data_IF_939379947267
#
_entry.id   IF_939379947267
#
_cell.length_a   1.000
_cell.length_b   1.000
_cell.length_c   1.000
_cell.angle_alpha   90.00
_cell.angle_beta   90.00
_cell.angle_gamma   90.00
#
_symmetry.space_group_name_H-M   'P 1'
#
loop_
_entity.id
_entity.type
_entity.pdbx_description
1 polymer ?
#
# COMPACT_ATOMS: atom_id res chain seq x y z
N UNK A 1 10.68 -70.55 -42.02
CA UNK A 1 9.30 -69.35 -42.05
C UNK A 1 9.52 -68.61 -41.47
N UNK A 2 9.03 -66.96 -41.29
CA UNK A 2 9.04 -65.99 -43.00
C UNK A 2 9.14 -64.77 -42.31
N UNK A 3 9.78 -63.80 -43.85
CA UNK A 3 10.00 -63.47 -44.50
C UNK A 3 11.39 -62.95 -45.20
N UNK A 4 11.49 -62.26 -46.41
CA UNK A 4 12.38 -61.32 -46.56
C UNK A 4 11.87 -60.37 -47.39
N UNK A 5 12.82 -58.95 -46.79
CA UNK A 5 12.58 -58.05 -47.87
C UNK A 5 14.35 -57.21 -47.98
N UNK A 6 14.82 -56.82 -48.77
CA UNK A 6 16.06 -55.65 -48.84
C UNK A 6 16.74 -55.47 -50.38
N UNK A 7 16.46 -53.85 -50.03
CA UNK A 7 17.18 -53.35 -51.45
C UNK A 7 16.95 -51.63 -51.29
N UNK A 8 17.65 -50.76 -51.34
CA UNK A 8 18.98 -50.23 -52.41
C UNK A 8 17.75 -50.05 -53.25
N UNK A 9 18.50 -48.50 -53.90
CA UNK A 9 19.28 -48.04 -53.85
C UNK A 9 19.42 -45.97 -54.01
N UNK A 10 19.98 -45.13 -53.99
CA UNK A 10 20.07 -43.61 -54.24
C UNK A 10 20.41 -43.75 -55.87
N UNK A 11 19.60 -42.27 -55.95
CA UNK A 11 20.56 -41.48 -57.05
C UNK A 11 19.33 -39.98 -57.65
N UNK A 12 20.59 -39.82 -57.52
CA UNK A 12 19.98 -37.66 -57.56
C UNK A 12 20.11 -37.17 -59.14
N UNK A 13 18.84 -35.78 -59.31
CA UNK A 13 19.44 -35.37 -60.26
C UNK A 13 19.39 -33.41 -59.89
N UNK A 14 20.20 -32.66 -60.47
CA UNK A 14 19.76 -31.45 -60.65
C UNK A 14 19.27 -31.00 -62.10
N UNK A 15 18.19 -29.69 -62.19
CA UNK A 15 18.38 -28.84 -62.35
C UNK A 15 16.71 -28.17 -63.11
N UNK A 16 16.55 -27.10 -63.27
CA UNK A 16 16.08 -25.96 -64.01
C UNK A 16 15.71 -24.73 -62.90
N UNK A 17 15.85 -23.45 -63.95
CA UNK A 17 15.50 -22.08 -63.51
C UNK A 17 14.08 -22.08 -63.98
N UNK A 18 13.50 -21.07 -63.58
CA UNK A 18 12.54 -19.70 -64.19
C UNK A 18 12.05 -18.74 -63.38
N UNK A 19 12.05 -17.82 -63.84
CA UNK A 19 11.13 -16.65 -63.31
C UNK A 19 11.91 -15.12 -62.76
N UNK A 20 12.27 -14.47 -62.93
CA UNK A 20 12.54 -13.65 -62.72
C UNK A 20 11.35 -12.42 -62.39
N UNK A 21 10.96 -11.61 -61.63
CA UNK A 21 10.11 -10.47 -62.05
C UNK A 21 10.48 -9.48 -60.29
N UNK A 22 10.21 -8.23 -59.94
CA UNK A 22 10.44 -7.36 -59.28
C UNK A 22 11.13 -7.16 -58.42
N UNK A 23 12.46 -6.41 -58.51
CA UNK A 23 13.12 -5.79 -57.01
C UNK A 23 12.21 -4.62 -56.85
N UNK A 24 12.12 -4.56 -55.99
CA UNK A 24 11.10 -3.65 -54.93
C UNK A 24 12.05 -3.24 -53.74
N UNK A 25 12.69 -2.00 -53.87
CA UNK A 25 13.34 -1.86 -52.66
C UNK A 25 12.64 -1.18 -51.37
N UNK A 26 12.53 -2.23 -50.23
CA UNK A 26 11.97 -2.15 -49.05
C UNK A 26 12.58 -1.51 -48.37
N UNK A 27 12.72 -0.12 -48.41
CA UNK A 27 12.97 0.62 -47.27
C UNK A 27 12.16 0.69 -46.13
N UNK A 28 12.96 0.53 -44.82
CA UNK A 28 12.69 0.62 -43.59
C UNK A 28 11.44 1.69 -43.38
N UNK A 29 10.12 1.71 -43.34
CA UNK A 29 9.06 2.73 -43.18
C UNK A 29 9.75 3.28 -41.73
N UNK A 30 10.37 4.52 -41.96
CA UNK A 30 10.43 5.25 -40.53
C UNK A 30 9.46 5.67 -39.93
N UNK A 31 8.27 5.00 -38.87
CA UNK A 31 7.24 5.10 -38.03
C UNK A 31 8.12 6.69 -37.32
N UNK A 32 7.58 7.44 -37.53
CA UNK A 32 8.12 8.66 -36.66
C UNK A 32 7.13 8.57 -34.88
N UNK A 33 7.53 7.68 -34.27
CA UNK A 33 7.20 7.51 -32.76
C UNK A 33 6.86 8.56 -32.22
N UNK A 34 6.01 8.81 -32.17
CA UNK A 34 5.47 9.90 -30.68
C UNK A 34 6.49 10.26 -30.26
N UNK A 35 6.72 11.71 -29.43
CA UNK A 35 8.01 12.09 -28.90
C UNK A 35 7.83 11.79 -27.92
N UNK A 36 6.81 11.60 -26.86
CA UNK A 36 6.47 10.73 -25.77
C UNK A 36 7.24 9.44 -26.01
N UNK A 37 7.14 8.44 -27.05
CA UNK A 37 7.89 7.42 -27.16
C UNK A 37 8.94 7.69 -27.20
N UNK A 38 9.68 8.64 -27.94
CA UNK A 38 10.96 8.73 -27.99
C UNK A 38 11.72 9.44 -26.52
N UNK A 39 11.26 10.11 -25.82
CA UNK A 39 11.26 10.37 -24.93
C UNK A 39 11.26 9.66 -23.66
N UNK A 40 10.49 8.31 -23.64
CA UNK A 40 10.32 7.11 -22.61
C UNK A 40 11.70 6.38 -23.05
N UNK A 41 11.90 6.35 -24.77
CA UNK A 41 13.44 5.24 -24.42
C UNK A 41 14.46 5.89 -24.45
N UNK A 42 14.67 7.57 -24.19
CA UNK A 42 15.89 7.95 -23.74
C UNK A 42 15.56 8.19 -22.29
N UNK A 43 14.62 7.93 -22.03
CA UNK A 43 14.58 8.11 -20.07
C UNK A 43 15.15 6.99 -19.56
N UNK A 44 14.39 5.39 -20.12
CA UNK A 44 14.77 3.64 -19.82
C UNK A 44 16.41 3.78 -20.12
N UNK A 45 16.78 4.44 -21.07
CA UNK A 45 18.41 3.95 -21.74
C UNK A 45 18.99 4.55 -20.91
N UNK A 46 18.88 6.46 -20.27
CA UNK A 46 19.64 6.62 -19.44
C UNK A 46 19.69 6.43 -18.18
N UNK A 47 18.25 5.60 -17.76
CA UNK A 47 17.62 4.86 -16.58
C UNK A 47 19.23 3.39 -16.21
N UNK A 48 19.04 2.58 -17.68
CA UNK A 48 20.01 1.69 -17.56
C UNK A 48 21.46 1.82 -17.44
N UNK A 49 21.46 2.95 -18.41
CA UNK A 49 23.22 3.34 -18.83
C UNK A 49 23.40 3.72 -16.88
N UNK A 50 22.63 4.36 -15.92
CA UNK A 50 22.59 5.02 -14.75
C UNK A 50 23.09 3.24 -14.39
N UNK A 51 21.95 2.87 -14.18
CA UNK A 51 22.01 1.37 -12.78
C UNK A 51 23.39 0.77 -13.46
N UNK A 52 23.97 0.34 -14.97
CA UNK A 52 25.38 -0.10 -15.32
C UNK A 52 26.32 0.56 -14.23
N UNK A 53 26.40 2.16 -14.72
CA UNK A 53 27.45 2.63 -14.03
C UNK A 53 27.51 2.23 -12.25
N UNK A 54 25.98 2.08 -11.94
CA UNK A 54 26.22 1.72 -10.41
C UNK A 54 26.25 0.75 -9.91
N UNK A 55 26.16 -0.73 -10.79
CA UNK A 55 26.41 -1.00 -10.88
C UNK A 55 28.10 -1.95 -10.96
N UNK A 56 28.60 -1.46 -11.65
CA UNK A 56 30.40 -1.40 -12.09
C UNK A 56 30.99 -0.54 -10.54
N UNK A 57 30.49 0.26 -9.76
CA UNK A 57 31.23 1.16 -8.95
C UNK A 57 30.95 0.27 -7.85
N UNK A 58 30.05 -0.37 -7.69
CA UNK A 58 29.26 -1.26 -6.57
C UNK A 58 30.23 -2.35 -6.34
N UNK A 59 30.26 -2.87 -7.90
CA UNK A 59 31.34 -4.20 -7.92
C UNK A 59 32.41 -4.03 -7.74
N UNK A 60 33.25 -2.53 -7.45
CA UNK A 60 34.10 -2.37 -7.50
C UNK A 60 34.96 -2.06 -5.60
N UNK A 61 33.68 -2.10 -5.20
CA UNK A 61 33.49 -1.39 -3.90
C UNK A 61 33.40 -2.39 -2.45
N UNK A 62 34.20 -2.22 -1.58
CA UNK A 62 34.92 -2.92 -0.55
C UNK A 62 33.56 -3.85 0.75
N UNK A 63 32.45 -3.49 -0.09
CA UNK A 63 31.29 -3.60 0.25
C UNK A 63 30.44 -4.48 -0.53
N UNK A 64 30.90 -5.05 -1.30
CA UNK A 64 30.85 -6.17 -2.31
C UNK A 64 29.63 -7.09 -1.82
N UNK A 65 29.14 -7.99 -2.26
CA UNK A 65 27.78 -9.19 -1.59
C UNK A 65 27.27 -8.79 -1.11
N UNK A 66 27.11 -9.51 0.39
CA UNK A 66 25.54 -9.18 1.36
C UNK A 66 25.72 -8.15 2.01
N UNK A 67 26.93 -7.39 1.81
CA UNK A 67 27.39 -6.26 2.80
C UNK A 67 26.50 -4.98 2.15
N UNK A 68 26.57 -4.61 0.48
CA UNK A 68 25.94 -4.03 -0.13
C UNK A 68 24.30 -3.69 0.48
N UNK A 69 23.67 -4.88 0.61
CA UNK A 69 22.25 -4.55 1.08
C UNK A 69 21.71 -4.41 2.64
N UNK A 70 22.86 -4.68 3.09
CA UNK A 70 22.57 -4.12 4.30
C UNK A 70 22.98 -2.46 4.49
N UNK A 71 23.68 -2.09 3.98
CA UNK A 71 24.47 -0.50 3.82
C UNK A 71 23.58 0.17 2.85
N UNK A 72 22.82 -0.49 2.34
CA UNK A 72 21.28 0.09 1.35
C UNK A 72 20.10 0.25 2.67
N UNK A 73 20.39 -1.15 3.11
CA UNK A 73 19.10 -1.04 4.72
C UNK A 73 19.32 0.18 5.62
N UNK A 74 20.91 0.29 6.10
CA UNK A 74 21.13 1.52 6.86
C UNK A 74 20.82 2.43 6.51
N UNK A 75 21.45 2.75 5.48
CA UNK A 75 20.70 4.39 4.72
C UNK A 75 19.65 4.30 4.16
N UNK A 76 18.28 3.41 4.03
CA UNK A 76 16.95 3.51 4.22
C UNK A 76 16.38 3.81 5.62
N UNK A 77 16.95 2.68 6.74
CA UNK A 77 16.66 3.08 7.73
C UNK A 77 16.91 4.18 8.91
N UNK A 78 18.04 4.99 8.06
CA UNK A 78 18.88 6.09 8.33
C UNK A 78 17.73 7.32 7.97
N UNK A 79 17.36 6.81 6.51
CA UNK A 79 16.73 8.19 5.91
C UNK A 79 14.90 8.30 6.88
N UNK A 80 14.19 7.24 6.95
CA UNK A 80 13.52 6.81 7.67
C UNK A 80 13.05 7.69 8.97
N UNK A 81 15.00 7.49 9.86
CA UNK A 81 14.65 7.57 10.80
C UNK A 81 14.94 9.67 11.28
N UNK A 82 15.42 10.14 10.00
CA UNK A 82 15.82 11.60 9.92
C UNK A 82 14.26 12.08 9.69
N UNK A 83 13.52 11.83 8.82
CA UNK A 83 11.77 11.70 8.60
C UNK A 83 11.21 11.49 9.69
N UNK A 84 11.29 11.16 10.69
CA UNK A 84 10.34 10.87 12.13
C UNK A 84 10.58 11.87 12.85
N UNK A 85 12.20 12.27 13.00
CA UNK A 85 13.26 13.36 13.32
C UNK A 85 12.07 14.98 13.35
N UNK A 86 12.78 15.08 12.15
CA UNK A 86 11.91 16.03 11.45
C UNK A 86 10.47 16.07 11.79
N UNK A 87 9.49 15.25 11.66
CA UNK A 87 7.83 15.35 11.29
C UNK A 87 7.98 15.62 13.23
N UNK A 88 8.63 15.14 14.71
CA UNK A 88 8.59 15.53 15.63
C UNK A 88 9.03 16.85 16.18
N UNK A 89 10.01 17.54 15.34
CA UNK A 89 10.61 18.96 15.44
C UNK A 89 8.94 19.78 14.36
N UNK A 90 8.75 19.38 13.55
CA UNK A 90 7.73 20.12 13.00
C UNK A 90 5.87 20.00 13.85
N UNK A 91 6.21 18.98 14.64
CA UNK A 91 5.19 18.78 15.60
C UNK A 91 5.22 20.17 16.80
N UNK A 92 6.68 19.93 17.40
CA UNK A 92 7.08 21.00 18.52
C UNK A 92 7.39 22.30 18.35
N UNK A 93 7.16 22.75 16.69
CA UNK A 93 6.92 23.92 16.15
C UNK A 93 5.51 24.63 15.61
N UNK A 94 4.60 23.42 15.86
CA UNK A 94 3.30 23.75 15.51
C UNK A 94 2.47 24.85 16.28
N UNK A 95 1.35 25.15 15.80
CA UNK A 95 0.90 25.99 16.68
C UNK A 95 0.11 25.31 17.82
N UNK A 96 0.52 25.97 19.18
CA UNK A 96 0.73 25.24 20.56
C UNK A 96 1.34 24.08 20.99
N UNK A 97 2.24 23.67 19.78
CA UNK A 97 3.37 22.64 20.09
C UNK A 97 2.42 21.08 20.58
N UNK A 98 3.32 20.77 21.63
CA UNK A 98 3.26 19.61 22.31
C UNK A 98 2.20 20.06 23.95
N UNK A 99 1.01 19.67 23.37
CA UNK A 99 0.12 19.61 24.68
C UNK A 99 0.62 19.02 26.14
N UNK A 100 -0.10 18.57 27.04
CA UNK A 100 0.03 18.16 28.43
C UNK A 100 -0.41 16.27 28.25
N UNK A 101 -1.09 16.40 27.02
CA UNK A 101 -1.15 14.67 26.64
C UNK A 101 -0.05 14.29 25.79
N UNK A 102 1.24 15.45 25.01
CA UNK A 102 1.48 14.81 24.11
C UNK A 102 1.31 15.13 22.87
N UNK A 103 0.23 15.78 22.52
CA UNK A 103 -0.15 15.33 21.40
C UNK A 103 0.00 16.41 20.90
N UNK A 104 0.09 16.91 19.47
CA UNK A 104 0.54 18.50 18.09
C UNK A 104 -0.48 18.00 17.16
N UNK A 105 -0.90 19.51 17.29
CA UNK A 105 -1.82 19.76 15.93
C UNK A 105 -0.95 20.02 14.97
N UNK A 106 -0.77 19.20 13.99
CA UNK A 106 0.26 19.28 12.54
C UNK A 106 -0.85 20.32 11.92
N UNK A 107 -2.04 20.28 11.03
CA UNK A 107 -2.88 20.61 10.43
C UNK A 107 -3.79 20.79 10.67
N UNK A 108 -4.49 21.91 10.59
CA UNK A 108 -5.90 22.19 11.11
C UNK A 108 -6.53 23.09 9.98
N UNK A 109 -8.08 22.41 9.91
CA UNK A 109 -8.74 23.21 8.70
C UNK A 109 -9.88 22.19 8.39
N UNK A 110 -10.64 22.50 7.43
CA UNK A 110 -11.89 21.65 7.11
C UNK A 110 -11.98 19.90 6.80
N UNK A 111 -12.82 19.69 7.37
CA UNK A 111 -13.08 18.09 7.65
C UNK A 111 -12.31 17.27 6.22
N UNK A 112 -13.14 17.80 5.07
CA UNK A 112 -12.83 17.06 3.73
C UNK A 112 -10.81 17.31 3.28
N UNK A 113 -10.12 18.80 4.06
CA UNK A 113 -8.76 18.81 3.58
C UNK A 113 -8.09 17.77 4.40
N UNK A 114 -8.50 17.86 5.96
CA UNK A 114 -8.05 17.17 7.11
C UNK A 114 -7.90 15.58 7.10
N UNK A 115 -9.23 14.62 5.73
CA UNK A 115 -9.09 13.49 5.47
C UNK A 115 -8.25 13.10 4.74
N UNK A 116 -8.10 14.21 3.48
CA UNK A 116 -6.86 13.93 2.38
C UNK A 116 -5.87 14.07 3.10
N UNK A 117 -5.22 14.91 3.85
CA UNK A 117 -4.11 14.68 5.02
C UNK A 117 -3.88 13.55 5.58
N UNK A 118 -4.75 13.20 6.52
CA UNK A 118 -4.78 12.17 6.88
C UNK A 118 -4.37 10.28 6.00
N UNK A 119 -5.62 10.56 4.84
CA UNK A 119 -4.78 9.67 3.58
C UNK A 119 -3.68 9.55 3.27
N UNK A 120 -2.86 10.66 2.86
CA UNK A 120 -1.62 10.94 2.60
C UNK A 120 -0.47 10.03 3.57
N UNK A 121 -0.90 10.76 4.88
CA UNK A 121 0.28 10.85 6.44
C UNK A 121 0.27 9.08 6.02
N UNK A 122 -0.98 8.52 6.35
CA UNK A 122 -1.36 6.99 6.47
C UNK A 122 -0.23 6.07 5.05
N UNK A 123 -0.56 6.71 3.67
CA UNK A 123 0.08 6.18 3.02
C UNK A 123 1.40 6.54 3.23
N UNK A 124 2.03 7.35 3.45
CA UNK A 124 3.72 7.48 4.22
C UNK A 124 3.89 6.54 4.80
N UNK A 125 3.10 6.79 6.26
CA UNK A 125 3.48 5.83 7.16
C UNK A 125 3.79 3.91 6.81
N UNK A 126 3.01 3.47 5.84
CA UNK A 126 3.18 2.21 5.41
C UNK A 126 4.37 2.34 4.46
N UNK A 127 4.35 3.25 3.22
CA UNK A 127 5.86 3.17 2.40
C UNK A 127 7.15 3.26 3.67
N UNK A 128 7.29 3.88 4.66
CA UNK A 128 8.56 3.59 5.50
C UNK A 128 8.56 2.69 6.58
N UNK A 129 6.92 2.18 7.11
CA UNK A 129 7.00 1.00 8.14
C UNK A 129 7.52 -0.24 6.95
N UNK A 130 7.03 -0.43 5.15
CA UNK A 130 7.37 -1.74 4.31
C UNK A 130 8.95 -1.00 4.26
N UNK A 131 9.32 -0.20 3.95
CA UNK A 131 10.91 0.32 3.77
C UNK A 131 11.91 -0.26 4.92
N UNK A 132 11.60 0.16 6.25
CA UNK A 132 12.48 -0.35 6.92
C UNK A 132 11.72 -2.31 7.64
N UNK A 133 10.36 -2.75 7.39
CA UNK A 133 10.27 -4.01 7.28
C UNK A 133 11.38 -4.82 6.12
N UNK A 134 11.40 -4.19 4.84
CA UNK A 134 12.27 -5.06 4.14
C UNK A 134 13.75 -4.92 3.85
N UNK A 135 14.51 -3.38 4.84
CA UNK A 135 15.99 -3.63 5.21
C UNK A 135 15.74 -4.62 7.12
N UNK A 136 15.17 -4.71 7.32
CA UNK A 136 15.37 -5.57 8.56
C UNK A 136 15.12 -7.18 8.39
N UNK A 137 14.29 -7.39 7.22
CA UNK A 137 14.03 -8.42 6.23
C UNK A 137 15.31 -9.12 5.54
N UNK A 138 16.23 -8.00 4.95
CA UNK A 138 17.40 -8.24 4.34
C UNK A 138 18.65 -8.76 5.37
N UNK A 139 18.61 -8.03 6.24
CA UNK A 139 19.40 -8.49 7.39
C UNK A 139 19.21 -9.26 8.03
N UNK A 140 18.09 -9.66 8.66
CA UNK A 140 18.07 -10.85 9.33
C UNK A 140 18.10 -12.21 8.12
N UNK A 141 18.01 -12.03 6.74
CA UNK A 141 18.28 -12.91 5.83
C UNK A 141 19.57 -13.74 5.99
N UNK A 142 20.44 -12.78 5.56
CA UNK A 142 22.30 -12.36 5.70
C UNK A 142 22.61 -13.12 7.12
N UNK A 143 22.18 -12.72 8.06
CA UNK A 143 22.24 -13.09 9.56
C UNK A 143 21.47 -14.88 9.83
N UNK A 144 20.30 -15.51 8.99
CA UNK A 144 20.41 -16.45 8.87
C UNK A 144 20.58 -17.47 7.66
N UNK A 145 21.44 -16.79 6.79
CA UNK A 145 22.37 -17.92 5.61
C UNK A 145 23.66 -18.21 6.57
N UNK A 146 23.63 -19.61 6.54
CA UNK A 146 24.94 -20.35 6.75
C UNK A 146 26.15 -19.88 6.15
N UNK A 147 26.66 -20.16 6.76
CA UNK A 147 28.54 -20.08 5.66
C UNK A 147 28.76 -21.41 5.38
N UNK A 148 29.84 -21.72 4.67
CA UNK A 148 30.22 -23.06 4.38
C UNK A 148 31.02 -23.62 5.32
N UNK A 149 31.62 -23.47 6.55
CA UNK A 149 31.63 -24.20 7.66
C UNK A 149 30.77 -24.70 8.53
N UNK A 150 29.36 -23.98 8.37
CA UNK A 150 28.22 -23.96 8.85
C UNK A 150 27.68 -24.90 8.22
N UNK A 151 27.61 -24.94 6.71
CA UNK A 151 27.34 -26.10 5.64
C UNK A 151 28.14 -27.70 6.17
N UNK A 152 29.52 -27.44 6.31
CA UNK A 152 30.14 -28.74 6.55
C UNK A 152 29.73 -29.06 7.86
N UNK A 153 29.78 -29.01 8.75
CA UNK A 153 29.51 -28.93 10.17
C UNK A 153 27.79 -29.74 9.93
N UNK A 154 27.10 -29.48 9.11
CA UNK A 154 25.43 -30.00 9.18
C UNK A 154 25.10 -31.08 8.36
N UNK A 155 26.28 -30.90 7.36
CA UNK A 155 26.15 -32.21 6.24
C UNK A 155 27.25 -33.17 7.25
N UNK A 156 28.39 -33.08 7.92
CA UNK A 156 29.03 -34.42 8.61
C UNK A 156 27.99 -34.79 9.53
N UNK A 157 26.60 -34.27 10.13
CA UNK A 157 25.77 -34.99 10.90
C UNK A 157 24.52 -35.00 10.12
N UNK A 158 24.52 -35.58 8.71
CA UNK A 158 23.40 -35.60 8.23
C UNK A 158 22.49 -34.73 8.11
N UNK A 159 22.54 -33.12 8.27
CA UNK A 159 21.26 -32.20 8.10
C UNK A 159 21.35 -31.79 7.01
N UNK A 160 21.05 -30.71 6.38
CA UNK A 160 21.34 -29.78 5.63
C UNK A 160 21.02 -28.49 6.39
N UNK A 161 21.06 -27.44 5.66
CA UNK A 161 20.68 -25.72 5.88
C UNK A 161 20.15 -25.04 4.45
N UNK A 162 18.92 -24.45 5.10
CA UNK A 162 18.42 -23.65 3.49
C UNK A 162 19.56 -22.38 3.08
N UNK A 163 19.28 -22.37 1.56
CA UNK A 163 20.07 -21.29 1.14
C UNK A 163 19.34 -19.99 0.22
N UNK A 164 19.69 -18.86 0.19
CA UNK A 164 19.00 -18.19 -0.99
C UNK A 164 17.92 -17.47 -0.35
N UNK A 165 17.37 -18.03 0.92
CA UNK A 165 16.19 -18.01 1.93
C UNK A 165 16.52 -17.45 2.88
N UNK A 166 15.41 -17.10 3.51
CA UNK A 166 15.19 -16.65 5.74
C UNK A 166 14.41 -17.90 6.06
N UNK A 167 15.53 -18.58 6.34
CA UNK A 167 14.95 -19.60 7.20
C UNK A 167 15.17 -19.69 8.65
N UNK A 168 13.80 -19.58 9.46
CA UNK A 168 14.39 -19.92 10.80
C UNK A 168 14.75 -20.99 11.51
N UNK A 169 14.07 -22.22 10.71
CA UNK A 169 15.19 -23.77 10.69
C UNK A 169 16.63 -23.59 10.58
N UNK A 170 17.58 -22.83 9.74
CA UNK A 170 18.73 -22.06 10.16
C UNK A 170 19.41 -21.99 11.72
N UNK A 171 18.38 -21.02 12.44
CA UNK A 171 18.65 -20.51 13.27
C UNK A 171 18.93 -21.39 14.68
N UNK A 172 18.77 -22.27 14.37
CA UNK A 172 18.52 -23.85 15.23
C UNK A 172 20.37 -24.40 15.09
N UNK A 173 20.96 -24.18 13.73
CA UNK A 173 21.73 -24.72 13.55
C UNK A 173 23.17 -23.79 13.64
N UNK A 174 22.83 -22.75 13.57
CA UNK A 174 24.13 -21.68 13.50
C UNK A 174 24.40 -20.80 14.72
N UNK A 175 25.51 -20.31 14.87
CA UNK A 175 26.10 -19.73 16.36
C UNK A 175 25.15 -18.54 16.86
N UNK A 176 24.36 -18.81 18.23
CA UNK A 176 23.37 -18.51 18.97
C UNK A 176 23.49 -17.01 19.01
N UNK A 177 24.56 -16.36 18.82
CA UNK A 177 24.85 -15.08 18.86
C UNK A 177 23.90 -14.26 17.54
N UNK A 178 24.31 -15.05 16.16
CA UNK A 178 23.18 -14.42 14.80
C UNK A 178 21.83 -14.76 15.14
N UNK A 179 21.48 -15.96 15.70
CA UNK A 179 20.05 -16.08 16.42
C UNK A 179 19.35 -15.17 17.29
N UNK A 180 20.56 -14.80 18.47
CA UNK A 180 19.73 -13.32 19.55
C UNK A 180 19.70 -12.47 18.12
N UNK A 181 20.48 -11.73 17.48
CA UNK A 181 20.23 -10.84 16.89
C UNK A 181 19.32 -10.93 15.82
N UNK A 182 19.00 -11.77 14.80
CA UNK A 182 17.67 -11.86 14.42
C UNK A 182 16.68 -11.57 15.22
N UNK A 183 16.55 -12.33 16.24
CA UNK A 183 15.39 -11.91 17.12
C UNK A 183 14.91 -10.89 17.74
N UNK A 184 16.40 -10.24 17.81
CA UNK A 184 16.09 -8.79 18.18
C UNK A 184 15.35 -7.87 17.08
N UNK A 185 15.86 -8.01 15.72
CA UNK A 185 15.65 -7.60 14.45
C UNK A 185 13.54 -7.97 14.14
N UNK A 186 13.36 -9.15 14.47
CA UNK A 186 12.31 -9.52 14.12
C UNK A 186 11.35 -8.80 15.37
N UNK A 187 11.53 -8.87 16.67
CA UNK A 187 10.61 -8.78 17.91
C UNK A 187 10.53 -7.21 17.72
N UNK A 188 11.32 -6.63 17.08
CA UNK A 188 11.43 -4.93 17.00
C UNK A 188 10.90 -4.12 15.92
N UNK A 189 10.29 -5.56 14.97
CA UNK A 189 9.02 -5.11 13.64
C UNK A 189 7.39 -4.78 14.30
N UNK A 190 7.02 -5.80 15.34
CA UNK A 190 5.71 -5.67 15.08
C UNK A 190 5.47 -3.91 15.96
N UNK A 191 5.60 -4.14 17.64
CA UNK A 191 6.01 -2.32 18.16
C UNK A 191 5.77 -1.49 17.04
N UNK A 192 7.35 -1.21 16.26
CA UNK A 192 7.35 -0.33 15.23
C UNK A 192 6.19 -0.45 14.12
N UNK A 193 5.64 -1.13 13.80
CA UNK A 193 4.09 -1.35 12.73
C UNK A 193 2.95 -0.50 13.28
N UNK A 194 2.63 -1.23 15.26
CA UNK A 194 1.79 -1.04 15.72
C UNK A 194 1.38 0.84 15.92
N UNK A 195 2.37 1.10 16.61
CA UNK A 195 3.21 2.23 17.21
C UNK A 195 2.77 3.62 16.19
N UNK A 196 3.65 2.98 14.98
CA UNK A 196 3.60 4.14 13.73
C UNK A 196 1.95 4.60 13.11
N UNK A 197 1.72 3.11 12.83
CA UNK A 197 0.00 3.62 12.44
C UNK A 197 -0.85 4.32 13.20
N UNK A 198 -0.81 4.01 14.69
CA UNK A 198 -1.39 5.14 15.65
C UNK A 198 -0.64 6.15 15.97
N UNK A 199 0.23 6.93 15.39
CA UNK A 199 1.21 8.15 16.05
C UNK A 199 0.01 9.14 15.33
N UNK A 200 0.06 8.92 14.09
CA UNK A 200 -0.85 9.82 13.17
C UNK A 200 -2.04 9.46 13.00
N UNK A 201 -3.19 10.43 13.86
CA UNK A 201 -4.44 10.29 13.26
C UNK A 201 -5.44 12.01 13.49
N UNK A 202 -6.51 11.16 12.87
CA UNK A 202 -7.63 12.49 12.53
C UNK A 202 -8.41 12.72 14.01
N UNK A 203 -9.03 13.90 13.99
CA UNK A 203 -10.30 14.53 14.80
C UNK A 203 -11.37 15.48 13.85
N UNK A 204 -12.15 14.60 14.12
CA UNK A 204 -13.08 15.52 13.20
C UNK A 204 -13.94 16.26 13.87
N UNK A 205 -13.89 17.57 13.72
CA UNK A 205 -15.12 17.95 14.15
C UNK A 205 -16.68 18.13 13.60
N UNK A 206 -17.45 17.94 14.49
CA UNK A 206 -18.82 18.40 13.94
C UNK A 206 -19.61 19.19 14.95
N UNK A 207 -20.42 20.11 13.73
CA UNK A 207 -21.00 21.03 14.35
C UNK A 207 -22.51 21.03 14.62
N UNK A 208 -23.65 21.22 15.17
CA UNK A 208 -24.72 21.03 15.44
C UNK A 208 -25.20 22.12 14.49
N UNK A 209 -26.24 22.37 13.59
CA UNK A 209 -26.06 23.58 12.90
C UNK A 209 -27.93 23.91 12.45
N UNK A 210 -28.66 24.59 12.32
CA UNK A 210 -30.16 24.84 11.42
C UNK A 210 -29.41 25.41 10.35
N UNK A 211 -30.77 25.06 9.58
CA UNK A 211 -30.62 25.55 8.16
C UNK A 211 -31.97 26.38 8.30
N UNK A 212 -31.81 27.81 7.93
CA UNK A 212 -32.35 29.34 8.26
C UNK A 212 -32.87 29.47 6.74
N UNK A 213 -34.47 29.75 6.23
CA UNK A 213 -34.46 30.72 5.12
C UNK A 213 -35.00 32.02 5.15
N UNK A 214 -34.57 32.79 4.52
CA UNK A 214 -34.92 34.32 5.14
C UNK A 214 -35.49 35.34 3.88
N UNK A 215 -35.99 36.26 3.89
CA UNK A 215 -36.24 36.89 2.77
C UNK A 215 -35.13 38.20 2.86
N UNK A 216 -34.70 38.25 1.38
CA UNK A 216 -33.64 39.31 1.14
C UNK A 216 -34.29 40.24 1.38
N UNK A 217 -35.45 40.78 1.43
CA UNK A 217 -35.92 42.27 2.11
C UNK A 217 -36.13 42.58 3.37
N UNK A 218 -36.02 41.54 4.38
CA UNK A 218 -35.86 41.62 5.99
C UNK A 218 -35.16 42.30 6.57
N UNK A 219 -35.46 42.83 7.80
CA UNK A 219 -34.82 43.49 8.58
C UNK A 219 -33.75 42.34 9.19
N UNK A 220 -34.12 41.22 9.23
CA UNK A 220 -33.11 40.05 9.74
C UNK A 220 -31.77 39.70 9.02
N UNK A 221 -32.03 40.19 7.43
CA UNK A 221 -31.03 39.78 6.43
C UNK A 221 -30.42 41.37 6.47
N UNK A 222 -30.23 42.42 6.59
CA UNK A 222 -29.72 43.30 6.70
C UNK A 222 -28.91 43.28 7.88
N UNK A 223 -29.36 42.85 9.36
CA UNK A 223 -28.67 42.99 10.43
C UNK A 223 -27.37 42.19 10.21
N UNK A 224 -28.20 40.77 9.60
CA UNK A 224 -26.85 39.43 9.37
C UNK A 224 -25.78 40.27 8.26
N UNK A 225 -26.05 41.14 7.34
CA UNK A 225 -24.91 41.35 6.42
C UNK A 225 -23.83 42.46 7.08
N UNK A 226 -24.10 43.25 8.18
CA UNK A 226 -23.59 43.96 9.23
C UNK A 226 -22.70 43.13 10.31
N UNK A 227 -23.07 42.10 10.60
CA UNK A 227 -22.24 41.43 11.49
C UNK A 227 -20.93 40.19 11.57
N UNK A 228 -20.11 40.81 12.44
CA UNK A 228 -18.89 39.90 12.13
C UNK A 228 -19.09 38.75 12.68
N UNK A 229 -18.40 38.03 11.69
CA UNK A 229 -18.55 36.22 11.82
C UNK A 229 -19.29 35.73 11.00
N UNK A 230 -19.76 36.27 10.00
CA UNK A 230 -20.44 35.21 9.04
C UNK A 230 -20.19 35.85 7.60
N UNK A 231 -20.23 34.34 7.05
CA UNK A 231 -19.44 34.42 5.49
C UNK A 231 -20.71 34.02 4.74
N UNK A 232 -20.12 35.43 3.27
CA UNK A 232 -21.27 35.54 2.73
C UNK A 232 -20.69 34.65 1.64
N UNK A 233 -21.61 33.02 1.19
CA UNK A 233 -21.20 31.95 0.33
C UNK A 233 -22.02 32.26 -0.86
N UNK A 234 -21.09 31.72 -2.02
CA UNK A 234 -22.28 31.17 -3.17
C UNK A 234 -22.68 30.11 -2.97
N UNK A 235 -23.46 29.84 -3.68
CA UNK A 235 -24.42 28.62 -3.90
C UNK A 235 -23.45 27.38 -4.01
N UNK A 236 -22.40 27.14 -4.80
CA UNK A 236 -21.77 26.08 -5.04
C UNK A 236 -20.90 25.95 -3.51
N UNK A 237 -20.36 27.03 -2.65
CA UNK A 237 -19.86 26.63 -1.81
C UNK A 237 -20.15 26.40 -0.27
N UNK A 238 -21.76 26.92 -0.09
CA UNK A 238 -22.61 26.36 0.76
C UNK A 238 -22.65 25.06 0.90
N UNK A 239 -23.26 24.63 -0.66
CA UNK A 239 -23.40 23.54 -0.80
C UNK A 239 -22.55 21.83 -0.64
N UNK A 240 -21.24 22.64 -0.73
CA UNK A 240 -20.05 22.09 -0.97
C UNK A 240 -19.56 21.84 0.75
N UNK A 241 -20.25 22.47 1.20
CA UNK A 241 -19.53 22.91 3.42
C UNK A 241 -20.92 21.95 3.53
N UNK A 242 -21.73 22.21 3.72
CA UNK A 242 -23.27 21.56 4.22
C UNK A 242 -24.10 20.52 3.54
N UNK A 243 -23.30 20.31 2.38
CA UNK A 243 -23.23 18.72 1.86
C UNK A 243 -22.21 17.49 2.58
N UNK A 244 -21.72 17.92 3.41
CA UNK A 244 -20.44 17.00 3.70
C UNK A 244 -21.29 16.42 4.90
N UNK A 245 -20.82 14.92 5.17
CA UNK A 245 -21.46 14.58 6.96
C UNK A 245 -21.05 15.04 8.16
N UNK A 246 -20.04 15.75 7.77
CA UNK A 246 -19.31 16.56 8.93
C UNK A 246 -19.05 18.17 8.97
N UNK A 247 -20.46 18.86 9.65
CA UNK A 247 -19.92 20.93 9.15
C UNK A 247 -18.44 20.10 10.06
N UNK A 248 -17.75 21.47 9.37
CA UNK A 248 -16.71 22.37 10.21
C UNK A 248 -16.00 23.56 9.78
N UNK A 249 -16.04 24.69 10.74
CA UNK A 249 -15.39 25.42 10.28
C UNK A 249 -16.67 26.75 10.53
N UNK A 250 -17.96 25.73 10.33
CA UNK A 250 -19.25 26.75 10.01
C UNK A 250 -20.15 25.95 11.02
N UNK A 251 -21.58 26.95 11.43
CA UNK A 251 -22.82 26.38 12.21
C UNK A 251 -23.98 26.74 11.66
N UNK A 252 -24.87 27.48 12.05
CA UNK A 252 -26.07 27.75 11.17
C UNK A 252 -25.77 28.37 9.62
N UNK A 253 -27.00 27.93 8.72
CA UNK A 253 -26.71 28.58 7.49
C UNK A 253 -27.98 29.23 7.13
N UNK A 254 -27.99 30.28 6.79
CA UNK A 254 -28.85 30.91 6.27
C UNK A 254 -29.28 31.58 4.89
N UNK A 255 -30.18 31.06 4.17
CA UNK A 255 -30.38 30.78 2.59
C UNK A 255 -31.24 32.16 1.93
N UNK A 256 -30.80 32.61 2.08
CA UNK A 256 -31.52 34.15 1.52
C UNK A 256 -32.30 33.95 0.38
N UNK A 257 -33.71 34.02 0.40
CA UNK A 257 -34.12 33.86 -0.56
C UNK A 257 -34.77 35.27 -0.87
N UNK A 258 -35.32 34.82 -2.71
CA UNK A 258 -35.84 36.01 -3.48
C UNK A 258 -37.04 35.60 -4.01
N UNK A 259 -37.16 34.78 -4.37
CA UNK A 259 -38.33 33.67 -5.39
C UNK A 259 -38.97 32.91 -4.95
N UNK A 260 -40.31 32.49 -5.03
CA UNK A 260 -41.21 30.87 -5.07
C UNK A 260 -41.46 30.92 -6.06
N UNK A 261 -41.65 29.24 -5.98
CA UNK A 261 -41.93 28.52 -7.04
C UNK A 261 -43.72 27.93 -6.32
N UNK A 262 -44.35 27.98 -7.26
CA UNK A 262 -46.19 27.98 -6.72
C UNK A 262 -46.59 26.27 -8.10
N UNK A 263 -47.05 25.97 -7.34
CA UNK A 263 -48.39 24.62 -7.84
C UNK A 263 -49.33 25.89 -8.95
N UNK A 264 -49.46 25.61 -9.69
CA UNK A 264 -50.30 26.26 -10.91
C UNK A 264 -51.74 25.76 -10.79
N UNK A 265 -52.55 27.04 -10.29
CA UNK A 265 -54.02 27.03 -9.94
C UNK A 265 -54.93 28.00 -11.10
N UNK A 266 -56.08 27.16 -10.80
CA UNK A 266 -57.33 27.95 -11.84
C UNK A 266 -57.52 29.28 -11.26
N UNK A 267 -57.22 28.73 -9.41
CA UNK A 267 -58.25 29.92 -8.84
C UNK A 267 -57.22 30.75 -7.88
N UNK A 268 -57.57 32.42 -8.43
CA UNK A 268 -56.86 33.67 -7.60
C UNK A 268 -56.73 33.48 -6.35
N UNK A 269 -55.12 33.17 -5.88
CA UNK A 269 -55.25 33.40 -4.27
C UNK A 269 -53.78 34.68 -4.06
N UNK A 270 -54.46 35.27 -3.45
CA UNK A 270 -53.70 36.75 -2.71
C UNK A 270 -52.46 36.31 -1.81
N UNK A 271 -51.03 35.90 -2.55
CA UNK A 271 -50.33 34.89 -1.84
C UNK A 271 -49.29 36.36 -1.11
N UNK A 272 -49.21 35.96 0.48
CA UNK A 272 -48.07 37.13 0.83
C UNK A 272 -47.00 36.73 1.44
N UNK A 273 -45.45 37.04 0.96
CA UNK A 273 -44.54 36.41 1.40
C UNK A 273 -43.96 35.54 2.56
N UNK A 274 -44.31 36.95 3.45
CA UNK A 274 -44.37 36.81 4.72
C UNK A 274 -44.71 36.04 5.86
N UNK A 275 -45.96 35.09 5.16
CA UNK A 275 -46.19 34.15 5.96
C UNK A 275 -45.66 32.52 5.41
N UNK A 276 -44.83 32.52 4.75
CA UNK A 276 -44.02 31.79 4.62
C UNK A 276 -41.99 32.01 5.30
N UNK A 277 -41.81 32.69 6.19
CA UNK A 277 -40.90 32.37 6.89
C UNK A 277 -40.80 32.73 8.47
N UNK A 278 -40.10 32.99 9.45
CA UNK A 278 -38.52 31.85 8.85
C UNK A 278 -39.11 30.38 8.53
N UNK A 279 -38.45 29.91 7.94
CA UNK A 279 -38.21 28.37 7.70
C UNK A 279 -37.28 28.01 8.46
N UNK A 280 -36.91 26.81 9.34
CA UNK A 280 -36.22 26.42 10.44
C UNK A 280 -35.93 24.50 10.03
N UNK A 281 -34.74 24.33 9.62
CA UNK A 281 -34.75 22.65 9.29
C UNK A 281 -33.31 22.56 10.20
N UNK A 282 -33.67 21.66 11.07
CA UNK A 282 -32.26 20.91 11.95
C UNK A 282 -31.47 20.23 10.88
N UNK A 283 -30.02 21.02 11.07
CA UNK A 283 -29.32 20.61 9.99
C UNK A 283 -28.31 19.02 10.35
N UNK A 284 -28.42 18.06 8.97
CA UNK A 284 -28.01 17.08 9.22
C UNK A 284 -27.99 16.45 7.93
N UNK A 285 -27.53 16.23 7.17
CA UNK A 285 -26.70 15.26 5.76
C UNK A 285 -28.23 14.98 4.94
N UNK A 286 -28.98 14.22 5.86
CA UNK A 286 -30.21 13.38 4.89
C UNK A 286 -31.09 15.23 5.18
N UNK A 287 -31.06 15.63 5.93
CA UNK A 287 -32.39 16.67 5.58
C UNK A 287 -30.96 17.70 4.43
N UNK A 288 -30.44 17.93 4.84
CA UNK A 288 -29.62 18.85 3.06
C UNK A 288 -29.91 18.12 2.39
N UNK A 289 -29.56 17.04 1.63
CA UNK A 289 -30.03 16.59 0.79
C UNK A 289 -31.39 16.18 0.39
N UNK A 290 -32.17 16.06 1.09
CA UNK A 290 -33.87 16.24 1.18
C UNK A 290 -34.28 17.59 0.92
N UNK A 291 -33.79 19.18 0.80
CA UNK A 291 -34.06 20.45 0.44
C UNK A 291 -32.81 20.55 -0.89
N UNK A 292 -32.34 19.84 -1.11
CA UNK A 292 -31.15 20.32 -2.44
C UNK A 292 -30.94 19.06 -3.51
N UNK A 293 -31.70 18.34 -3.18
CA UNK A 293 -32.27 17.29 -4.43
C UNK A 293 -32.50 17.06 -5.90
N UNK A 294 -33.62 18.32 -5.42
CA UNK A 294 -34.35 18.40 -6.84
C UNK A 294 -34.10 19.69 -7.36
N UNK A 295 -33.00 19.69 -7.37
CA UNK A 295 -32.39 21.29 -7.56
C UNK A 295 -31.75 21.82 -9.28
N UNK A 296 -33.30 22.51 -9.96
CA UNK A 296 -33.46 22.83 -11.18
C UNK A 296 -31.90 22.93 -11.84
N UNK A 297 -32.10 23.09 -13.54
CA UNK A 297 -31.12 23.01 -14.38
C UNK A 297 -29.79 24.12 -13.74
N UNK A 298 -30.03 25.15 -13.06
CA UNK A 298 -28.87 25.85 -12.35
C UNK A 298 -28.55 25.82 -11.04
N UNK A 299 -28.60 25.11 -10.62
CA UNK A 299 -28.25 25.05 -8.94
C UNK A 299 -28.57 26.04 -7.79
N UNK A 300 -29.56 26.71 -8.01
CA UNK A 300 -29.79 28.16 -7.50
C UNK A 300 -31.21 27.76 -6.56
N UNK A 301 -31.70 27.03 -6.88
CA UNK A 301 -33.59 26.22 -6.54
C UNK A 301 -33.22 25.08 -5.44
N UNK A 302 -34.27 25.25 -4.16
CA UNK A 302 -34.55 24.01 -3.26
C UNK A 302 -36.04 24.03 -2.75
N UNK A 303 -36.27 22.64 -2.17
CA UNK A 303 -37.33 21.98 -1.95
C UNK A 303 -37.89 22.73 -0.69
N UNK A 304 -39.13 23.38 -1.00
CA UNK A 304 -39.48 23.93 0.37
C UNK A 304 -40.33 23.21 1.02
N UNK A 305 -41.21 22.62 0.26
CA UNK A 305 -41.91 21.52 1.13
C UNK A 305 -41.11 20.72 2.46
N UNK A 306 -39.79 20.85 2.21
CA UNK A 306 -39.18 19.92 3.39
C UNK A 306 -38.73 20.70 4.48
N UNK A 307 -38.92 21.93 4.94
CA UNK A 307 -38.77 22.47 5.87
C UNK A 307 -39.81 22.38 6.50
N UNK A 308 -39.56 22.72 8.52
CA UNK A 308 -40.87 22.92 9.69
C UNK A 308 -41.23 24.27 9.55
N UNK A 309 -42.45 24.03 8.88
CA UNK A 309 -43.27 24.77 8.70
C UNK A 309 -44.09 26.09 9.52
N UNK A 310 -42.98 26.43 11.42
CA UNK A 310 -43.48 27.01 11.95
C UNK A 310 -43.75 28.91 11.59
N UNK A 311 -44.57 28.89 10.75
CA UNK A 311 -44.75 30.49 10.74
C UNK A 311 -45.57 30.54 12.06
N UNK A 312 -44.87 31.42 12.95
CA UNK A 312 -45.33 32.36 13.95
C UNK A 312 -46.60 33.62 13.81
N UNK A 313 -47.54 32.86 13.36
CA UNK A 313 -48.47 34.07 13.00
C UNK A 313 -48.92 34.02 14.77
N UNK A 314 -48.93 35.34 15.36
CA UNK A 314 -49.58 35.46 16.92
C UNK A 314 -51.01 34.86 16.66
N UNK A 315 -50.65 33.80 18.56
CA UNK A 315 -51.92 33.52 18.51
C UNK A 315 -53.48 32.54 17.53
N UNK A 316 -52.97 32.05 16.88
CA UNK A 316 -53.69 31.28 15.99
C UNK A 316 -52.69 30.24 15.54
N UNK A 317 -52.64 28.32 16.17
CA UNK A 317 -51.54 27.98 14.97
C UNK A 317 -52.40 27.23 13.88
N UNK A 318 -53.07 28.25 13.03
CA UNK A 318 -53.44 27.34 11.40
C UNK A 318 -52.98 26.75 11.20
N UNK A 319 -53.11 24.97 11.47
CA UNK A 319 -51.97 23.93 10.76
C UNK A 319 -52.14 24.16 8.91
N UNK A 320 -50.53 25.07 8.56
CA UNK A 320 -50.42 25.21 7.36
C UNK A 320 -50.54 24.32 6.41
N UNK A 321 -51.53 24.96 5.89
CA UNK A 321 -51.74 23.33 4.40
C UNK A 321 -50.83 23.28 3.42
N UNK A 322 -49.94 22.55 3.59
CA UNK A 322 -48.68 21.96 2.86
C UNK A 322 -49.15 21.71 1.21
N UNK A 323 -50.02 21.49 0.68
CA UNK A 323 -50.19 21.39 -0.46
C UNK A 323 -50.57 22.99 -1.11
N UNK A 324 -50.86 23.60 -0.83
CA UNK A 324 -51.16 25.05 -1.04
C UNK A 324 -50.12 25.96 -0.86
N UNK A 325 -49.23 25.62 -0.25
CA UNK A 325 -47.92 25.99 0.02
C UNK A 325 -46.84 26.38 -0.86
N UNK A 326 -45.59 26.94 -1.44
CA UNK A 326 -44.42 26.85 -2.52
C UNK A 326 -44.31 25.50 -2.47
N UNK A 327 -43.91 24.90 -3.66
CA UNK A 327 -42.96 23.40 -4.23
C UNK A 327 -41.93 24.33 -3.99
N UNK A 328 -41.26 25.73 -4.20
CA UNK A 328 -39.77 25.96 -4.07
C UNK A 328 -39.68 26.66 -3.92
N UNK A 329 -38.23 27.22 -3.18
CA UNK A 329 -37.51 28.23 -3.26
C UNK A 329 -36.34 28.40 -4.10
N UNK A 330 -36.17 29.56 -4.59
CA UNK A 330 -34.82 30.46 -5.35
C UNK A 330 -33.88 31.05 -4.29
N UNK A 331 -32.63 29.88 -4.09
CA UNK A 331 -31.66 30.92 -3.00
C UNK A 331 -30.51 31.70 -4.14
N UNK A 332 -30.73 32.91 -3.77
CA UNK A 332 -29.60 34.13 -4.28
C UNK A 332 -28.13 33.60 -3.70
N UNK A 333 -28.27 33.37 -2.59
CA UNK A 333 -26.80 32.84 -1.58
C UNK A 333 -27.17 32.51 -0.25
N UNK A 334 -25.94 32.11 -0.05
CA UNK A 334 -26.06 31.62 1.96
C UNK A 334 -25.17 32.64 2.43
N UNK A 335 -25.64 32.38 3.77
CA UNK A 335 -24.52 33.28 4.37
C UNK A 335 -24.51 32.29 6.33
N UNK A 336 -23.00 32.02 5.88
CA UNK A 336 -22.77 31.10 7.18
C UNK A 336 -22.53 31.22 8.72
N UNK A 337 -22.73 31.15 9.16
CA UNK A 337 -21.92 31.63 10.98
C UNK A 337 -20.99 30.65 11.31
N UNK A 338 -19.59 31.64 10.81
CA UNK A 338 -18.46 30.94 11.08
C UNK A 338 -17.84 31.05 12.68
N UNK A 339 -17.61 29.52 12.94
CA UNK A 339 -16.86 29.01 13.97
C UNK A 339 -15.68 28.47 14.13
N UNK A 340 -14.53 29.14 15.23
CA UNK A 340 -13.62 28.34 14.79
C UNK A 340 -12.79 26.72 15.61
N UNK A 341 -14.40 26.17 15.24
CA UNK A 341 -13.96 24.37 15.87
C UNK A 341 -13.62 23.76 14.15
N UNK A 342 -12.54 24.29 13.94
CA UNK A 342 -11.71 22.94 12.71
C UNK A 342 -11.33 21.70 12.89
N UNK A 343 -11.42 20.71 11.71
CA UNK A 343 -10.87 19.21 12.19
C UNK A 343 -9.61 19.78 12.04
N UNK A 344 -8.65 18.43 12.89
CA UNK A 344 -7.39 18.40 13.26
C UNK A 344 -6.57 17.15 12.71
N UNK A 345 -5.70 17.16 12.21
CA UNK A 345 -4.65 16.33 12.08
C UNK A 345 -3.65 16.41 13.00
N UNK A 346 -3.81 15.34 14.07
CA UNK A 346 -3.05 15.08 15.21
C UNK A 346 -2.11 14.26 15.51
N UNK A 347 -0.65 14.75 15.31
CA UNK A 347 0.31 13.69 16.19
C UNK A 347 0.80 13.53 17.73
N UNK A 348 1.01 12.07 17.99
CA UNK A 348 1.38 11.61 18.98
C UNK A 348 2.65 11.32 19.61
N UNK A 349 3.02 12.33 20.09
CA UNK A 349 4.87 11.95 20.72
C UNK A 349 5.17 11.07 21.24
N UNK A 350 4.14 10.27 22.00
CA UNK A 350 4.84 9.20 23.08
C UNK A 350 4.92 8.23 22.09
N UNK A 351 4.32 7.68 20.73
CA UNK A 351 4.17 6.82 20.05
C UNK A 351 5.16 7.00 18.72
N UNK A 352 5.50 8.46 18.32
CA UNK A 352 6.48 8.91 17.47
C UNK A 352 7.65 8.45 18.15
N UNK A 353 8.22 8.67 19.64
CA UNK A 353 9.18 8.63 20.76
C UNK A 353 9.22 6.78 20.29
N UNK A 354 8.56 5.78 20.75
CA UNK A 354 8.50 4.74 20.23
C UNK A 354 8.93 4.23 19.09
N UNK A 355 8.66 5.05 18.24
CA UNK A 355 8.94 4.64 16.66
C UNK A 355 10.08 4.66 16.47
N UNK A 356 10.52 6.09 16.98
CA UNK A 356 12.11 6.83 16.66
C UNK A 356 13.12 5.69 17.22
N UNK A 357 12.53 4.85 18.77
CA UNK A 357 13.42 4.50 19.56
C UNK A 357 13.87 2.88 18.60
N UNK A 358 12.87 2.25 18.17
CA UNK A 358 12.67 0.65 17.47
C UNK A 358 13.51 0.65 16.76
N UNK A 359 13.23 2.01 15.48
CA UNK A 359 13.91 2.77 14.24
C UNK A 359 15.62 2.45 14.32
N UNK A 360 15.72 3.42 16.02
CA UNK A 360 17.48 3.46 15.83
C UNK A 360 18.03 2.15 16.19
N UNK A 361 17.42 1.26 17.06
CA UNK A 361 17.40 0.10 17.94
C UNK A 361 17.92 -0.89 16.44
N UNK A 362 17.12 -0.70 15.64
CA UNK A 362 17.42 -1.72 14.34
C UNK A 362 18.33 -0.86 13.23
N UNK A 363 18.53 0.49 13.20
CA UNK A 363 19.62 1.01 12.91
C UNK A 363 21.07 0.52 13.27
N UNK A 364 20.86 0.67 14.34
CA UNK A 364 22.27 0.23 15.55
C UNK A 364 23.01 -1.08 15.36
N UNK A 365 21.66 -1.93 15.34
CA UNK A 365 21.90 -3.08 14.99
C UNK A 365 22.59 -3.43 13.20
N UNK A 366 21.55 -3.35 12.52
CA UNK A 366 21.95 -3.26 11.05
C UNK A 366 23.51 -2.73 10.70
N UNK A 367 24.14 -1.60 11.57
CA UNK A 367 25.10 -1.05 11.13
C UNK A 367 26.67 -1.87 12.07
N UNK A 368 25.80 -2.23 13.48
CA UNK A 368 26.96 -3.26 13.93
C UNK A 368 26.94 -4.37 13.03
N UNK A 369 26.01 -4.59 12.75
CA UNK A 369 26.80 -6.50 11.99
C UNK A 369 26.95 -6.13 10.67
N UNK A 370 26.73 -4.64 9.84
CA UNK A 370 28.64 -4.49 8.69
C UNK A 370 29.81 -3.85 9.44
N UNK A 371 29.67 -3.70 10.66
CA UNK A 371 30.97 -3.26 10.86
C UNK A 371 31.73 -4.78 11.53
N UNK A 372 31.18 -5.12 12.71
CA UNK A 372 31.90 -6.38 13.07
C UNK A 372 31.95 -7.60 12.29
N UNK A 373 30.65 -7.91 11.35
CA UNK A 373 30.67 -9.35 10.77
C UNK A 373 31.56 -9.33 9.13
N UNK A 374 32.53 -10.42 9.73
CA UNK A 374 33.81 -10.66 8.51
C UNK A 374 33.53 -12.21 7.76
N UNK A 375 32.52 -12.81 7.91
CA UNK A 375 31.67 -14.12 7.65
C UNK A 375 31.53 -14.65 6.34
N UNK A 376 31.92 -14.98 5.01
CA UNK A 376 31.93 -14.99 3.85
C UNK A 376 30.09 -15.84 4.10
N UNK A 377 29.23 -15.52 4.26
CA UNK A 377 27.68 -16.16 4.03
C UNK A 377 27.72 -16.30 2.29
N UNK A 378 26.83 -17.17 2.57
CA UNK A 378 25.89 -17.81 1.48
C UNK A 378 24.74 -17.30 1.38
N UNK A 379 24.49 -16.25 0.78
CA UNK A 379 22.93 -15.87 1.28
C UNK A 379 22.08 -16.00 -0.50
N UNK A 380 22.91 -16.34 -1.35
CA UNK A 380 22.34 -16.68 -2.42
C UNK A 380 22.62 -17.91 -3.51
N UNK A 381 21.72 -18.31 -4.19
CA UNK A 381 22.03 -19.91 -5.14
C UNK A 381 23.64 -19.36 -5.86
N UNK A 382 24.00 -18.19 -6.53
CA UNK A 382 24.73 -17.96 -6.82
C UNK A 382 26.31 -18.13 -5.71
N UNK A 383 26.19 -17.39 -5.09
CA UNK A 383 26.91 -17.46 -3.88
C UNK A 383 27.21 -19.54 -3.19
N UNK A 384 26.08 -19.73 -3.69
CA UNK A 384 26.75 -21.51 -3.44
C UNK A 384 27.05 -22.14 -4.41
N UNK A 385 26.55 -22.06 -5.48
CA UNK A 385 26.99 -22.48 -6.30
C UNK A 385 29.00 -21.93 -6.55
N UNK A 386 28.89 -20.90 -6.56
CA UNK A 386 30.57 -20.71 -6.79
C UNK A 386 31.34 -21.55 -5.69
N UNK A 387 30.55 -21.46 -3.97
CA UNK A 387 31.16 -22.22 -3.19
C UNK A 387 31.89 -23.73 -3.01
N UNK A 388 30.59 -24.29 -3.79
CA UNK A 388 31.02 -25.48 -4.03
C UNK A 388 31.78 -26.07 -5.40
N UNK A 389 31.56 -25.15 -6.58
CA UNK A 389 32.71 -25.38 -7.21
C UNK A 389 33.81 -25.46 -6.81
N UNK A 390 34.99 -24.10 -6.19
CA UNK A 390 35.75 -23.69 -5.63
C UNK A 390 36.25 -24.85 -4.55
N UNK A 391 35.29 -25.25 -3.72
CA UNK A 391 34.98 -26.15 -2.53
C UNK A 391 34.39 -27.24 -2.53
N UNK A 392 34.49 -28.54 -3.27
CA UNK A 392 33.20 -29.32 -3.36
C UNK A 392 32.93 -30.07 -1.45
N UNK A 393 31.65 -30.44 -1.73
CA UNK A 393 31.56 -30.66 -0.25
C UNK A 393 32.21 -32.22 0.37
N UNK A 394 32.81 -32.44 1.35
CA UNK A 394 32.94 -33.53 1.45
C UNK A 394 32.25 -34.85 1.62
N UNK A 395 31.03 -34.54 2.14
CA UNK A 395 30.07 -35.62 2.64
C UNK A 395 29.17 -36.09 0.99
N UNK A 396 29.26 -35.18 0.06
CA UNK A 396 29.20 -35.60 -1.47
C UNK A 396 29.88 -35.51 -2.20
N UNK A 397 30.79 -35.59 -2.04
CA UNK A 397 32.06 -35.81 -2.89
C UNK A 397 31.82 -37.34 -4.08
N UNK A 398 32.13 -37.12 -4.99
CA UNK A 398 31.89 -38.20 -6.00
C UNK A 398 29.97 -38.71 -5.91
N UNK A 399 29.61 -38.17 -5.17
CA UNK A 399 28.02 -38.09 -5.17
C UNK A 399 27.10 -37.66 -5.88
N UNK A 400 27.04 -36.61 -6.85
CA UNK A 400 26.38 -36.10 -7.53
C UNK A 400 25.28 -36.70 -8.22
N UNK A 401 25.23 -38.23 -8.63
CA UNK A 401 23.88 -39.12 -9.01
C UNK A 401 23.25 -39.75 -8.19
N UNK A 402 23.88 -38.83 -7.00
CA UNK A 402 22.65 -39.64 -5.51
C UNK A 402 21.44 -38.76 -5.64
N UNK A 403 20.19 -39.35 -5.68
CA UNK A 403 19.22 -37.89 -5.21
C UNK A 403 18.91 -38.26 -3.56
N UNK A 404 18.37 -37.40 -3.17
CA UNK A 404 17.70 -36.96 -1.66
C UNK A 404 17.30 -38.45 -0.81
N UNK A 405 16.62 -39.50 -1.73
CA UNK A 405 16.00 -40.26 -0.81
C UNK A 405 17.26 -41.27 -0.48
N UNK A 406 17.77 -41.90 -1.48
CA UNK A 406 19.29 -42.52 -1.52
C UNK A 406 20.66 -42.52 -0.71
N UNK A 407 20.73 -40.41 -0.61
CA UNK A 407 21.72 -39.74 0.21
C UNK A 407 21.10 -40.28 1.79
N UNK A 408 19.94 -40.19 2.06
CA UNK A 408 19.28 -40.38 2.93
C UNK A 408 19.64 -41.88 3.72
N UNK A 409 19.29 -42.76 2.48
CA UNK A 409 19.83 -44.37 3.14
C UNK A 409 20.51 -44.60 3.43
N UNK A 410 21.92 -43.71 2.91
CA UNK A 410 23.54 -43.44 2.80
C UNK A 410 23.63 -43.04 4.32
N UNK A 411 23.06 -41.77 4.85
CA UNK A 411 23.02 -41.46 6.35
C UNK A 411 22.45 -42.44 7.10
N UNK A 412 21.96 -43.35 7.14
CA UNK A 412 21.45 -44.44 7.64
C UNK A 412 20.02 -43.84 8.21
N UNK A 413 19.24 -43.11 7.56
CA UNK A 413 17.71 -42.53 7.43
C UNK A 413 17.11 -43.40 6.60
N UNK A 414 15.82 -43.91 7.40
CA UNK A 414 14.63 -44.64 6.44
C UNK A 414 13.89 -43.71 5.71
N UNK A 415 13.78 -43.62 4.53
CA UNK A 415 13.00 -42.66 3.75
C UNK A 415 11.34 -42.99 3.89
N UNK A 416 10.67 -41.88 3.91
CA UNK A 416 9.74 -42.40 4.04
C UNK A 416 9.02 -43.14 2.79
N UNK A 417 8.48 -44.31 2.96
CA UNK A 417 8.26 -45.03 1.69
C UNK A 417 6.37 -45.69 2.17
N UNK A 418 5.70 -45.70 0.98
CA UNK A 418 4.30 -45.69 1.63
C UNK A 418 4.79 -47.14 1.55
N UNK A 419 3.31 -48.01 2.58
CA UNK A 419 3.71 -49.05 2.65
C UNK A 419 3.17 -50.06 1.56
N UNK A 420 3.75 -51.36 1.05
CA UNK A 420 3.62 -52.26 0.84
C UNK A 420 4.94 -52.21 -1.30
N UNK A 421 5.97 -50.86 -0.79
CA UNK A 421 6.92 -50.31 -1.51
C UNK A 421 8.04 -51.45 -1.82
N UNK A 422 8.24 -52.68 -1.33
CA UNK A 422 9.30 -53.42 -1.32
C UNK A 422 9.85 -53.70 -2.64
N UNK A 423 9.86 -53.65 -3.82
CA UNK A 423 10.47 -53.51 -5.13
C UNK A 423 10.97 -51.95 -5.19
N UNK A 424 10.38 -50.66 -4.73
CA UNK A 424 10.65 -49.20 -4.41
C UNK A 424 12.29 -48.96 -3.12
N UNK A 425 11.86 -50.04 -2.39
CA UNK A 425 13.13 -50.38 -1.44
C UNK A 425 14.14 -51.27 -1.71
N UNK A 426 14.15 -52.40 -2.32
CA UNK A 426 14.88 -53.14 -3.33
C UNK A 426 15.86 -52.15 -4.22
N UNK A 427 15.11 -51.24 -5.45
CA UNK A 427 15.63 -50.11 -6.37
C UNK A 427 16.10 -48.77 -5.46
N UNK A 428 15.79 -48.92 -4.59
CA UNK A 428 16.79 -47.48 -3.81
C UNK A 428 17.94 -47.75 -2.95
N UNK A 429 17.95 -49.20 -2.79
CA UNK A 429 19.35 -50.01 -2.26
C UNK A 429 20.16 -50.17 -3.37
N UNK A 430 19.79 -50.49 -4.31
CA UNK A 430 20.86 -50.91 -5.71
C UNK A 430 21.11 -49.47 -5.99
N UNK A 431 20.25 -48.37 -6.25
CA UNK A 431 20.60 -47.08 -6.83
C UNK A 431 21.83 -46.44 -5.54
N UNK A 432 21.11 -46.75 -4.22
CA UNK A 432 22.80 -46.11 -3.32
C UNK A 432 24.09 -46.92 -3.71
N UNK A 433 24.03 -48.03 -3.79
CA UNK A 433 25.24 -48.58 -3.84
C UNK A 433 25.92 -48.12 -5.37
N UNK A 434 25.22 -47.05 -6.48
CA UNK A 434 25.70 -46.79 -7.17
C UNK A 434 25.28 -47.76 -8.96
N UNK A 435 24.44 -48.27 -8.45
CA UNK A 435 23.47 -48.79 -10.06
C UNK A 435 22.60 -48.07 -10.32
N UNK A 436 23.06 -47.58 -11.87
CA UNK A 436 21.85 -47.17 -12.77
C UNK A 436 20.17 -47.77 -13.21
N UNK A 437 19.37 -47.41 -12.77
CA UNK A 437 18.13 -47.67 -12.91
C UNK A 437 17.36 -46.66 -13.18
N UNK A 438 16.23 -46.78 -14.38
CA UNK A 438 15.79 -46.11 -14.55
C UNK A 438 14.36 -46.01 -13.88
N UNK A 439 14.27 -44.40 -13.34
CA UNK A 439 13.31 -44.33 -12.19
C UNK A 439 12.02 -43.28 -13.00
N UNK A 440 10.90 -44.23 -12.86
CA UNK A 440 9.68 -42.47 -12.78
C UNK A 440 9.52 -41.88 -11.55
N UNK A 441 9.95 -40.36 -11.87
CA UNK A 441 9.50 -39.57 -10.58
C UNK A 441 8.61 -39.01 -11.23
N UNK A 442 7.16 -38.88 -9.92
CA UNK A 442 6.40 -38.11 -10.48
C UNK A 442 6.30 -36.66 -10.22
N UNK A 443 6.52 -35.49 -10.67
CA UNK A 443 6.85 -34.25 -10.65
C UNK A 443 6.56 -33.27 -9.27
N UNK A 444 5.01 -33.61 -8.54
CA UNK A 444 4.91 -33.74 -7.43
C UNK A 444 5.46 -33.63 -5.66
N UNK A 445 5.88 -35.28 -6.47
CA UNK A 445 6.74 -36.09 -5.02
C UNK A 445 8.29 -34.88 -4.51
N UNK A 446 8.69 -34.57 -6.21
CA UNK A 446 10.02 -33.82 -5.30
C UNK A 446 10.34 -32.70 -4.36
N UNK A 447 8.43 -32.46 -4.16
CA UNK A 447 8.58 -30.99 -3.27
C UNK A 447 9.09 -31.95 -1.53
N UNK A 448 9.34 -30.93 -0.76
CA UNK A 448 9.25 -31.43 0.33
C UNK A 448 7.78 -31.24 0.81
N UNK A 449 7.85 -32.46 2.01
CA UNK A 449 6.21 -32.36 2.56
C UNK A 449 5.83 -31.08 2.96
N UNK A 450 6.60 -30.00 3.75
CA UNK A 450 5.97 -29.03 4.02
C UNK A 450 5.19 -27.95 2.78
N UNK A 451 6.07 -28.06 1.63
CA UNK A 451 5.70 -27.37 0.06
C UNK A 451 4.45 -28.20 -0.24
N UNK A 452 4.40 -29.68 -0.23
CA UNK A 452 3.29 -30.54 -0.66
C UNK A 452 1.96 -29.80 0.01
N UNK A 453 1.90 -29.61 1.19
CA UNK A 453 0.93 -28.98 2.27
C UNK A 453 0.89 -28.01 1.55
N UNK A 454 1.49 -27.22 1.52
CA UNK A 454 1.67 -25.65 1.29
C UNK A 454 0.41 -25.47 -0.78
N UNK A 455 1.12 -26.79 -1.40
CA UNK A 455 0.46 -26.64 -2.81
C UNK A 455 -1.07 -27.19 -2.37
N UNK A 456 -1.45 -28.15 -1.44
CA UNK A 456 -2.54 -29.11 -1.76
C UNK A 456 -3.44 -28.05 -1.08
N UNK A 457 -2.90 -27.13 -0.15
CA UNK A 457 -4.01 -25.95 0.46
C UNK A 457 -4.35 -25.20 -0.27
N UNK A 458 -4.35 -24.91 -1.63
CA UNK A 458 -4.06 -23.57 -2.78
C UNK A 458 -4.92 -24.59 -4.02
#
# INVERSE_FOLDING_TARGET
MSYSTNNAEASTRRLSNASLISGASSQPRRTRGTPFLQAWKTFTTRLEALNIRIANRIQKSRYHGWRMGVLVGCCTSAFVLCCNTAIVIVGSQAQGGYKDDGIADLIIGSAAAISKWSTAAHLVINIFSTMLLGASNYTMQVLSSPTRTDIDRAHARGRWLDIGLLSTRNLWNIPAKRSVVWCLLAASSIPLHLFYNASVFRTTTDNMYNIIAIDSTSADYQTLLQKVGFDNLTNDVWRRIYGTKYVSGHSDLYLVIDMYAFESSQNSVTLSISKYYPLDISGDETNFRNITSDGGPSGGWINHRNFSAIAFSENNATFYNKKLGPLRAHVTHGIAKKISTESRLQISLVFMLVVIAFNFFKLAIMTWVLYTDRSTYIVTFGDAAASFLERPDPVTQHQCMLGKDEMLLRLGYSPYMPPGSWEEQETLSLRSQGMWLPQRRECFLVLSRDRQIFFGLL
#
